data_IF_354378658348
#
_entry.id   IF_354378658348
#
_cell.length_a   1.000
_cell.length_b   1.000
_cell.length_c   1.000
_cell.angle_alpha   90.00
_cell.angle_beta   90.00
_cell.angle_gamma   90.00
#
_symmetry.space_group_name_H-M   'P 1'
#
loop_
_entity.id
_entity.type
_entity.pdbx_description
1 polymer ?
#
# COMPACT_ATOMS: atom_id res chain seq x y z
N UNK A 1 -4.91 -11.81 9.33
CA UNK A 1 -4.85 -12.75 8.13
C UNK A 1 -5.20 -14.19 8.57
N UNK A 2 -5.94 -14.82 7.53
CA UNK A 2 -6.28 -16.48 7.34
C UNK A 2 -5.14 -17.07 8.22
N UNK A 3 -5.36 -18.07 8.97
CA UNK A 3 -4.45 -18.94 10.18
C UNK A 3 -3.45 -19.91 8.75
N UNK A 4 -3.96 -20.00 7.56
CA UNK A 4 -3.22 -20.49 6.73
C UNK A 4 -2.38 -19.77 6.07
N UNK A 5 -1.72 -18.57 6.11
CA UNK A 5 -0.87 -17.76 5.20
C UNK A 5 0.21 -17.69 6.78
N UNK A 6 1.20 -17.81 6.46
CA UNK A 6 2.52 -17.94 7.30
C UNK A 6 2.93 -16.86 7.50
N UNK A 7 3.30 -16.36 5.95
CA UNK A 7 4.68 -15.27 5.84
C UNK A 7 3.97 -14.45 5.00
N UNK A 8 3.85 -13.44 5.07
CA UNK A 8 3.60 -12.20 3.88
C UNK A 8 4.90 -11.05 3.49
N UNK A 9 4.69 -10.21 2.90
CA UNK A 9 5.45 -9.11 2.17
C UNK A 9 5.18 -8.33 1.37
N UNK A 10 4.96 -7.34 1.60
CA UNK A 10 4.82 -6.10 -0.01
C UNK A 10 5.05 -4.91 0.84
N UNK A 11 4.54 -3.67 -0.10
CA UNK A 11 4.71 -3.04 -0.30
C UNK A 11 3.42 -2.02 -0.52
N UNK A 12 2.87 -1.68 0.33
CA UNK A 12 2.29 -0.60 0.66
C UNK A 12 1.85 0.66 0.49
N UNK A 13 0.54 1.64 -0.41
CA UNK A 13 0.71 2.39 -0.56
C UNK A 13 -0.75 2.82 -0.08
N UNK A 14 -0.72 3.69 0.70
CA UNK A 14 -2.13 3.92 1.30
C UNK A 14 -2.58 5.60 0.74
N UNK A 15 -3.66 5.73 1.51
CA UNK A 15 -4.80 7.17 0.14
C UNK A 15 -4.04 8.13 1.32
N UNK A 16 -3.84 7.86 2.49
CA UNK A 16 -3.36 9.16 3.85
C UNK A 16 -2.07 9.19 3.89
N UNK A 17 -0.94 8.48 3.23
CA UNK A 17 0.27 8.46 3.49
C UNK A 17 0.92 8.56 1.80
N UNK A 18 1.65 9.78 1.34
CA UNK A 18 2.57 9.92 0.37
C UNK A 18 3.61 8.53 0.49
N UNK A 19 4.46 8.21 1.42
CA UNK A 19 5.24 7.15 1.53
C UNK A 19 5.01 6.15 1.01
N UNK A 20 6.10 4.78 0.74
CA UNK A 20 6.15 3.46 0.25
C UNK A 20 6.22 3.11 1.79
N UNK A 21 5.35 1.74 1.67
CA UNK A 21 5.49 1.25 3.33
C UNK A 21 5.78 -0.27 3.12
N UNK A 22 6.33 -0.65 3.65
CA UNK A 22 6.98 -2.40 3.58
C UNK A 22 6.92 -2.09 4.76
N UNK A 23 5.73 -3.89 4.26
CA UNK A 23 4.71 -4.53 5.10
C UNK A 23 5.78 -5.92 5.15
N UNK A 24 5.45 -6.48 6.76
CA UNK A 24 6.13 -8.21 6.62
C UNK A 24 4.92 -8.40 7.84
N UNK A 25 5.08 -9.45 7.53
CA UNK A 25 4.25 -10.94 8.51
C UNK A 25 5.20 -12.19 8.37
N UNK A 26 5.29 -12.41 9.78
CA UNK A 26 5.63 -13.60 9.88
C UNK A 26 4.80 -14.52 10.99
N UNK A 27 4.27 -15.30 11.25
CA UNK A 27 3.09 -16.21 12.12
C UNK A 27 2.30 -14.92 12.46
N UNK A 28 1.67 -14.97 13.63
CA UNK A 28 1.02 -14.01 14.34
C UNK A 28 1.39 -12.22 14.43
N UNK A 29 2.39 -12.35 14.30
CA UNK A 29 3.18 -10.79 14.35
C UNK A 29 3.37 -10.47 13.07
N UNK A 30 3.00 -8.89 12.83
CA UNK A 30 3.42 -7.96 11.47
C UNK A 30 4.02 -6.75 11.94
N UNK A 31 4.68 -6.20 11.22
CA UNK A 31 5.64 -5.07 10.72
C UNK A 31 5.31 -4.23 9.35
N UNK A 32 5.10 -2.84 10.06
CA UNK A 32 5.15 -1.79 8.94
C UNK A 32 6.22 -0.61 8.69
N UNK A 33 6.99 -0.48 7.50
CA UNK A 33 8.32 0.47 7.79
C UNK A 33 7.95 1.82 6.58
N UNK A 34 8.40 2.72 7.22
CA UNK A 34 7.86 3.82 6.17
C UNK A 34 9.21 4.01 5.10
N UNK A 35 9.64 4.22 3.92
CA UNK A 35 10.60 4.49 3.33
C UNK A 35 9.92 5.81 2.16
N UNK A 36 11.08 6.11 1.67
CA UNK A 36 10.80 7.18 0.00
C UNK A 36 10.82 6.24 -1.07
N UNK A 37 9.86 6.99 -1.74
CA UNK A 37 9.62 5.91 -3.56
C UNK A 37 10.58 5.70 -4.26
N UNK A 38 11.49 4.66 -4.83
CA UNK A 38 12.58 4.73 -5.76
C UNK A 38 11.97 4.39 -7.33
N UNK A 39 10.11 4.17 -7.08
CA UNK A 39 10.08 3.82 -8.80
C UNK A 39 8.60 4.52 -8.39
N UNK A 40 7.73 4.85 -9.89
CA UNK A 40 6.24 4.99 -9.32
C UNK A 40 5.45 4.07 -8.38
N UNK A 41 4.58 4.98 -7.45
CA UNK A 41 3.96 4.12 -5.90
C UNK A 41 3.08 2.73 -7.28
N UNK A 42 3.04 2.20 -6.30
CA UNK A 42 1.99 0.78 -6.64
C UNK A 42 2.21 -0.34 -4.85
N UNK A 43 0.95 -1.10 -4.95
CA UNK A 43 0.67 -2.33 -4.58
C UNK A 43 1.65 -3.55 -5.19
N UNK A 44 2.14 -4.15 -4.16
CA UNK A 44 2.99 -5.43 -4.40
C UNK A 44 2.76 -6.04 -2.73
N UNK A 45 2.76 -7.41 -3.34
CA UNK A 45 2.22 -8.27 -2.07
C UNK A 45 2.67 -9.77 -2.23
N UNK A 46 3.61 -10.86 -1.74
CA UNK A 46 4.02 -11.95 -1.64
C UNK A 46 3.17 -12.70 -0.22
N UNK A 47 2.75 -13.81 -0.64
CA UNK A 47 1.84 -14.85 0.62
C UNK A 47 2.70 -16.06 0.24
N UNK A 48 2.69 -16.33 1.44
CA UNK A 48 3.45 -18.02 2.10
C UNK A 48 2.63 -18.58 2.60
N UNK A 49 1.92 -19.76 2.72
CA UNK A 49 0.92 -20.13 3.22
C UNK A 49 0.77 -21.60 2.76
N UNK A 50 -0.02 -22.43 2.90
CA UNK A 50 -0.80 -23.54 2.62
C UNK A 50 -2.29 -24.00 2.13
N UNK A 51 -2.79 -23.89 1.36
CA UNK A 51 -4.21 -24.20 0.42
C UNK A 51 -4.65 -22.89 0.16
N UNK A 52 -3.94 -22.11 0.25
CA UNK A 52 -4.02 -20.68 -0.49
C UNK A 52 -5.22 -20.81 -1.12
N UNK A 53 -6.07 -20.11 -1.11
CA UNK A 53 -7.30 -19.48 -2.21
C UNK A 53 -7.17 -18.55 -2.66
N UNK A 54 -5.98 -18.17 -3.75
CA UNK A 54 -5.65 -16.88 -4.38
C UNK A 54 -7.04 -16.11 -4.82
N UNK A 55 -7.97 -16.98 -5.29
CA UNK A 55 -9.30 -16.18 -5.61
C UNK A 55 -10.00 -15.06 -4.73
N UNK A 56 -9.86 -15.90 -3.61
CA UNK A 56 -10.44 -15.22 -2.50
C UNK A 56 -9.15 -13.50 -2.02
N UNK A 57 -8.45 -14.51 -2.10
CA UNK A 57 -6.85 -13.51 -1.34
C UNK A 57 -7.02 -12.25 -2.31
N UNK A 58 -7.05 -12.24 -3.58
CA UNK A 58 -7.09 -11.38 -4.66
C UNK A 58 -8.61 -10.54 -4.86
N UNK A 59 -9.83 -11.00 -4.32
CA UNK A 59 -10.26 -10.21 -4.66
C UNK A 59 -10.81 -9.55 -2.89
N UNK A 60 -10.38 -10.08 -1.94
CA UNK A 60 -10.04 -9.61 -0.53
C UNK A 60 -9.16 -8.02 -0.92
N UNK A 61 -8.38 -8.08 -1.17
CA UNK A 61 -7.35 -7.39 -1.60
C UNK A 61 -7.87 -6.01 -2.51
N UNK A 62 -8.56 -6.58 -3.36
CA UNK A 62 -9.24 -5.51 -4.65
C UNK A 62 -10.09 -4.88 -3.41
N UNK A 63 -11.02 -5.10 -2.83
CA UNK A 63 -12.16 -4.67 -2.02
C UNK A 63 -11.31 -3.25 -1.15
N UNK A 64 -10.30 -3.70 -0.91
CA UNK A 64 -9.50 -2.46 -0.09
C UNK A 64 -8.72 -1.54 -0.95
N UNK A 65 -8.91 -1.67 -2.18
CA UNK A 65 -8.96 -0.82 -3.39
C UNK A 65 -9.94 0.98 -3.18
N UNK A 66 -9.11 1.41 -2.76
CA UNK A 66 -9.68 3.18 -3.21
C UNK A 66 -9.87 3.64 -4.03
N UNK A 67 -11.08 4.41 -4.73
CA UNK A 67 -10.20 5.22 -6.03
C UNK A 67 -9.29 5.92 -5.59
N UNK A 68 -8.03 6.11 -6.77
CA UNK A 68 -7.32 7.35 -6.26
C UNK A 68 -7.95 8.74 -5.96
N UNK A 69 -8.00 9.56 -4.76
CA UNK A 69 -8.92 10.93 -4.40
C UNK A 69 -7.29 11.61 -4.78
N UNK A 70 -7.53 11.46 -6.28
CA UNK A 70 -6.71 12.91 -6.66
C UNK A 70 -7.52 14.14 -6.20
N UNK A 71 -6.54 14.83 -5.12
CA UNK A 71 -7.31 16.30 -4.61
C UNK A 71 -7.06 16.91 -5.70
N UNK A 72 -8.38 17.73 -6.37
CA UNK A 72 -8.43 19.00 -7.56
C UNK A 72 -7.58 19.80 -6.72
N UNK A 73 -6.34 19.94 -7.59
CA UNK A 73 -5.99 21.49 -7.54
C UNK A 73 -5.17 21.50 -6.51
N UNK A 74 -3.91 21.41 -6.23
CA UNK A 74 -2.88 22.53 -6.28
C UNK A 74 -2.71 23.63 -6.69
N UNK A 75 -3.89 24.45 -6.69
CA UNK A 75 -3.42 25.91 -7.27
C UNK A 75 -3.76 27.10 -6.63
N UNK A 76 -2.81 27.16 -5.18
CA UNK A 76 -2.69 28.37 -5.12
C UNK A 76 -0.82 29.16 -4.83
N UNK A 77 -0.30 29.73 -5.37
CA UNK A 77 -0.93 30.77 -6.24
C UNK A 77 0.31 31.26 -7.04
N UNK A 78 0.17 31.92 -8.42
CA UNK A 78 1.36 32.24 -8.74
C UNK A 78 1.80 33.39 -7.57
N UNK A 79 4.14 33.13 -7.39
CA UNK A 79 4.38 34.19 -6.71
C UNK A 79 4.37 35.64 -7.69
N UNK A 80 3.35 36.23 -7.20
CA UNK A 80 3.60 37.75 -7.53
C UNK A 80 4.43 38.56 -6.79
N UNK A 81 5.87 38.17 -6.46
CA UNK A 81 6.69 39.09 -5.89
C UNK A 81 6.49 40.21 -7.14
N UNK A 82 5.70 41.81 -6.46
CA UNK A 82 5.55 42.79 -6.45
C UNK A 82 7.07 42.99 -5.74
N UNK A 83 7.87 43.61 -6.05
CA UNK A 83 8.95 44.60 -5.14
C UNK A 83 9.78 44.50 -6.30
#
# INVERSE_FOLDING_TARGET
>A
MPSNVFRAKGILWFQESPARHIFQLSGPRYDIQDHDWTTNPKNELVFIGRDLDESLIKQQLNECLVKPNVPHQFSLLNVFSKG
#
